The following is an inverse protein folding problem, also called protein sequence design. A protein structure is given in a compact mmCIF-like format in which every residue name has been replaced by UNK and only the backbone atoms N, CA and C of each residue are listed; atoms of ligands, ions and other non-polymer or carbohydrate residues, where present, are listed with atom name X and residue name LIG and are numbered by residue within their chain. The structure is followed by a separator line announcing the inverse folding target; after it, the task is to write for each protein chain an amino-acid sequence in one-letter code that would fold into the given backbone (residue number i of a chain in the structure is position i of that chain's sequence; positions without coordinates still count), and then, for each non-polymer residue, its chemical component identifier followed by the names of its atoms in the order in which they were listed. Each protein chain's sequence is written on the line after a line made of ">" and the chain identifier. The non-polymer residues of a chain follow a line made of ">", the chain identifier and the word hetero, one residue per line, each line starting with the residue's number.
data_IF_119632819688
#
_entry.id   IF_119632819688
#
_cell.length_a   1.000
_cell.length_b   1.000
_cell.length_c   1.000
_cell.angle_alpha   90.00
_cell.angle_beta   90.00
_cell.angle_gamma   90.00
#
_symmetry.space_group_name_H-M   'P 1'
#
loop_
_entity.id
_entity.type
_entity.pdbx_description
1 polymer ?
#
# COMPACT_ATOMS: atom_id res chain seq x y z
N UNK A 1 20.23 -10.83 3.50
CA UNK A 1 20.03 -9.98 4.68
C UNK A 1 18.75 -10.27 5.27
N UNK A 2 18.28 -10.65 5.95
CA UNK A 2 17.15 -10.56 6.05
C UNK A 2 16.72 -9.31 6.73
N UNK A 3 15.55 -8.38 6.35
CA UNK A 3 14.91 -7.39 6.71
C UNK A 3 15.05 -7.25 7.85
N UNK A 4 14.91 -6.14 9.07
CA UNK A 4 14.59 -6.16 10.41
C UNK A 4 12.67 -5.52 9.93
N UNK A 5 11.89 -5.48 9.03
CA UNK A 5 10.70 -5.42 8.54
C UNK A 5 9.85 -6.12 8.92
N UNK A 6 9.11 -6.35 9.74
CA UNK A 6 8.17 -7.30 9.64
C UNK A 6 6.72 -6.71 9.17
N UNK A 7 5.69 -7.14 8.63
CA UNK A 7 4.16 -7.09 8.29
C UNK A 7 3.76 -7.59 9.61
N UNK A 8 3.12 -6.23 10.33
CA UNK A 8 2.55 -7.02 11.43
C UNK A 8 0.98 -6.88 11.38
N UNK A 9 0.62 -6.40 10.11
CA UNK A 9 -1.19 -6.05 10.04
C UNK A 9 -1.53 -6.35 8.16
N UNK A 10 -2.43 -6.33 7.88
CA UNK A 10 -3.17 -6.08 6.73
C UNK A 10 -4.23 -5.49 6.83
N UNK A 11 -5.12 -4.65 5.95
CA UNK A 11 -6.66 -4.47 5.70
C UNK A 11 -6.96 -4.51 4.62
N UNK A 12 -8.04 -4.88 4.12
CA UNK A 12 -8.97 -5.27 3.29
C UNK A 12 -10.98 -4.76 3.95
N UNK A 13 -11.35 -4.44 2.54
CA UNK A 13 -13.14 -4.43 2.80
C UNK A 13 -13.56 -5.23 2.47
N UNK A 14 -13.27 -6.57 2.03
CA UNK A 14 -13.90 -7.95 1.44
C UNK A 14 -14.16 -8.83 2.39
N UNK A 15 -15.21 -9.25 2.81
CA UNK A 15 -15.39 -9.96 3.83
C UNK A 15 -14.84 -11.30 3.98
N UNK A 16 -14.63 -11.63 2.93
CA UNK A 16 -14.02 -13.17 2.67
C UNK A 16 -12.41 -13.08 3.09
N UNK A 17 -11.96 -11.81 3.09
CA UNK A 17 -10.18 -11.41 3.75
C UNK A 17 -10.52 -11.43 5.51
N UNK A 18 -11.30 -10.35 5.72
CA UNK A 18 -11.42 -10.15 7.00
C UNK A 18 -11.39 -10.89 8.03
N UNK A 19 -10.30 -10.97 9.25
CA UNK A 19 -10.35 -12.13 10.34
C UNK A 19 -9.40 -13.04 9.80
N UNK A 20 -9.24 -13.19 8.83
CA UNK A 20 -8.23 -14.24 8.18
C UNK A 20 -6.91 -13.91 8.98
N UNK A 21 -6.03 -15.17 8.44
CA UNK A 21 -4.30 -15.26 8.52
C UNK A 21 -3.77 -15.39 7.13
N UNK A 22 -2.91 -14.35 6.70
CA UNK A 22 -2.72 -14.59 5.01
C UNK A 22 -0.96 -14.30 5.19
N UNK A 23 -0.56 -15.59 4.34
CA UNK A 23 1.08 -15.69 5.12
C UNK A 23 1.61 -15.22 6.31
N UNK A 24 0.90 -15.48 7.42
CA UNK A 24 1.05 -15.32 8.63
C UNK A 24 0.67 -13.68 9.28
N UNK A 25 0.04 -13.04 8.06
CA UNK A 25 -0.50 -11.86 9.07
C UNK A 25 -2.12 -11.42 9.01
N UNK A 26 -2.34 -11.14 10.52
CA UNK A 26 -3.55 -10.90 10.21
C UNK A 26 -4.24 -10.17 9.36
N UNK A 27 -5.44 -9.96 8.52
CA UNK A 27 -6.31 -9.38 8.29
C UNK A 27 -7.34 -8.76 9.14
N UNK A 28 -7.01 -7.32 9.49
CA UNK A 28 -8.31 -6.65 9.82
C UNK A 28 -9.09 -6.16 8.81
N UNK A 29 -10.40 -5.44 9.54
CA UNK A 29 -11.13 -4.46 8.35
C UNK A 29 -10.74 -3.00 8.29
N UNK A 30 -10.76 -2.60 7.01
CA UNK A 30 -10.73 -0.97 7.28
C UNK A 30 -11.21 -0.34 7.82
N UNK A 31 -12.47 -0.84 8.32
CA UNK A 31 -12.99 0.07 9.68
C UNK A 31 -12.02 0.16 10.80
N UNK A 32 -11.33 -0.93 11.14
CA UNK A 32 -10.08 -1.01 12.72
C UNK A 32 -9.03 -0.04 11.90
N UNK A 33 -8.69 0.16 11.00
CA UNK A 33 -7.66 1.02 10.02
C UNK A 33 -6.41 1.79 11.60
N UNK A 34 -7.52 2.83 12.49
CA UNK A 34 -6.92 4.04 13.13
C UNK A 34 -6.51 3.21 14.40
N UNK A 35 -7.80 2.60 15.18
CA UNK A 35 -7.21 1.67 16.05
C UNK A 35 -5.95 1.13 15.61
N UNK A 36 -5.93 -0.20 14.75
CA UNK A 36 -4.52 -0.75 14.63
C UNK A 36 -3.58 -0.29 14.36
N UNK A 37 -3.64 1.33 13.74
CA UNK A 37 -2.13 2.29 13.31
C UNK A 37 -2.06 2.13 14.81
N UNK A 38 -2.30 2.68 15.63
CA UNK A 38 -1.90 3.12 16.75
C UNK A 38 -1.83 1.88 17.90
N UNK A 39 -2.48 0.81 17.94
CA UNK A 39 -1.80 -0.16 18.66
C UNK A 39 -0.73 -1.04 18.74
N UNK A 40 -0.22 -1.04 17.64
CA UNK A 40 0.88 -1.40 16.90
C UNK A 40 1.95 -0.67 16.62
N UNK A 41 1.61 0.14 17.15
CA UNK A 41 2.55 1.38 16.50
C UNK A 41 2.81 0.95 14.64
N UNK A 42 2.35 1.34 14.21
CA UNK A 42 2.70 1.33 12.55
C UNK A 42 2.81 2.53 12.17
N UNK A 43 4.06 2.36 11.69
CA UNK A 43 4.64 3.72 10.74
C UNK A 43 4.75 3.66 9.41
N UNK A 44 4.82 2.77 8.89
CA UNK A 44 4.62 2.23 7.36
C UNK A 44 3.84 1.21 6.79
N UNK A 45 3.23 2.27 5.86
CA UNK A 45 2.15 1.64 5.27
C UNK A 45 2.12 1.10 3.59
N UNK A 46 1.88 -0.16 3.05
CA UNK A 46 2.16 -0.24 1.78
C UNK A 46 0.59 0.36 0.91
N UNK A 47 0.25 0.83 0.11
CA UNK A 47 -1.05 1.15 -0.28
C UNK A 47 -0.76 0.17 -1.43
N UNK A 48 -1.99 -0.63 -1.77
CA UNK A 48 -2.13 -1.94 -3.35
C UNK A 48 -3.60 -1.51 -3.25
N UNK A 49 -4.29 -0.56 -2.82
CA UNK A 49 -5.75 -0.84 -3.05
C UNK A 49 -6.12 -0.10 -4.96
N UNK A 50 -7.67 -0.31 -5.50
CA UNK A 50 -7.97 0.46 -6.54
C UNK A 50 -7.49 2.23 -6.62
N UNK A 51 -6.96 2.30 -7.60
CA UNK A 51 -7.02 3.96 -7.91
C UNK A 51 -7.56 4.94 -7.54
N UNK A 52 -8.89 4.81 -7.37
CA UNK A 52 -10.18 5.26 -6.95
C UNK A 52 -10.01 5.55 -5.40
N UNK A 53 -9.26 4.60 -4.74
CA UNK A 53 -9.51 4.59 -3.01
C UNK A 53 -8.37 5.13 -2.50
N UNK A 54 -6.88 5.33 -3.28
CA UNK A 54 -5.77 5.07 -2.98
C UNK A 54 -5.27 7.09 -2.12
N UNK A 55 -6.40 7.87 -2.58
CA UNK A 55 -5.94 8.74 -2.02
C UNK A 55 -6.76 9.20 -0.26
N UNK A 56 -7.89 8.73 -0.27
CA UNK A 56 -8.71 8.70 0.46
C UNK A 56 -7.60 7.39 1.49
N UNK A 57 -7.31 6.34 1.47
CA UNK A 57 -6.61 6.02 2.30
C UNK A 57 -5.18 6.48 2.75
N UNK A 58 -4.91 7.20 2.02
CA UNK A 58 -3.51 7.63 1.89
C UNK A 58 -3.49 8.59 3.20
N UNK A 59 -5.14 9.62 2.83
CA UNK A 59 -5.24 10.83 3.39
C UNK A 59 -5.43 10.10 5.03
N UNK A 60 -5.96 9.39 5.33
CA UNK A 60 -6.26 8.15 6.43
C UNK A 60 -5.03 7.68 7.61
N UNK A 61 -4.48 7.10 6.97
CA UNK A 61 -3.16 6.33 7.06
C UNK A 61 -1.97 7.56 7.35
N UNK A 62 -2.62 8.66 7.06
CA UNK A 62 -1.22 9.64 7.58
C UNK A 62 -1.77 10.00 8.68
N UNK A 63 -3.09 10.43 8.87
CA UNK A 63 -4.21 11.09 9.79
C UNK A 63 -3.93 10.32 10.99
N UNK A 64 -3.54 9.05 10.69
CA UNK A 64 -3.68 8.45 12.11
C UNK A 64 -1.93 7.83 12.79
N UNK A 65 -1.03 8.17 11.78
CA UNK A 65 0.46 8.51 12.37
C UNK A 65 1.47 7.56 11.16
N UNK A 66 0.51 6.91 10.33
CA UNK A 66 2.02 6.99 9.26
C UNK A 66 2.86 7.56 8.65
N UNK A 67 4.02 7.63 8.82
CA UNK A 67 4.77 8.37 8.32
C UNK A 67 5.83 8.15 7.18
N UNK A 68 6.05 6.45 6.44
CA UNK A 68 6.05 6.08 4.90
C UNK A 68 4.77 5.73 4.29
N UNK A 69 5.35 5.61 3.13
CA UNK A 69 4.22 5.45 2.48
C UNK A 69 4.74 4.75 1.03
N UNK A 70 4.64 3.42 0.81
CA UNK A 70 5.02 2.62 -0.23
C UNK A 70 3.94 2.68 -1.09
N UNK A 71 3.38 3.24 -2.06
CA UNK A 71 2.55 3.26 -2.81
C UNK A 71 2.86 2.15 -4.29
N UNK A 72 2.02 1.38 -4.29
CA UNK A 72 2.36 -0.02 -5.56
C UNK A 72 0.63 0.84 -6.18
N UNK A 73 -0.17 1.50 -6.03
CA UNK A 73 -1.36 1.92 -6.59
C UNK A 73 -0.92 2.66 -8.23
N UNK A 74 -1.69 2.60 -8.96
CA UNK A 74 -1.20 3.36 -10.49
C UNK A 74 -1.31 4.92 -10.48
N UNK A 75 -1.58 5.85 -9.46
CA UNK A 75 -1.34 7.01 -9.29
C UNK A 75 -0.57 7.61 -8.27
N UNK A 76 -0.13 8.96 -9.03
CA UNK A 76 0.45 9.76 -8.09
C UNK A 76 -0.33 10.34 -6.64
N UNK A 77 0.06 10.05 -5.19
CA UNK A 77 -0.05 10.53 -3.89
C UNK A 77 0.35 12.13 -3.57
N UNK A 78 -0.58 12.76 -3.36
CA UNK A 78 -0.30 14.12 -2.58
C UNK A 78 0.01 13.98 -1.10
N UNK A 79 0.95 13.87 -0.64
CA UNK A 79 1.02 14.28 1.06
C UNK A 79 1.88 15.08 1.49
N UNK A 80 1.70 15.32 3.52
CA UNK A 80 2.54 16.08 4.04
C UNK A 80 4.13 15.96 3.57
N UNK A 81 4.89 16.61 3.82
CA UNK A 81 6.43 17.02 3.74
C UNK A 81 7.19 16.14 4.63
N UNK A 82 6.20 15.59 6.08
CA UNK A 82 6.96 15.05 6.97
C UNK A 82 6.60 13.63 6.21
N UNK A 83 5.80 12.68 5.43
CA UNK A 83 5.65 11.92 5.03
C UNK A 83 6.57 11.10 4.26
N UNK A 84 7.72 10.76 3.81
CA UNK A 84 8.07 9.85 3.17
C UNK A 84 7.11 9.20 2.23
N UNK A 85 7.44 9.37 0.70
CA UNK A 85 6.41 9.02 -0.52
C UNK A 85 7.15 7.91 -1.34
N UNK A 86 7.27 6.78 -1.50
CA UNK A 86 8.07 6.26 -2.86
C UNK A 86 6.81 5.41 -3.19
N UNK A 87 6.67 5.54 -4.67
CA UNK A 87 5.95 5.10 -5.63
C UNK A 87 6.44 4.32 -6.43
N UNK A 88 5.64 3.03 -7.01
CA UNK A 88 6.09 2.04 -7.39
C UNK A 88 4.91 1.75 -8.50
N UNK A 89 4.77 2.21 -9.73
CA UNK A 89 3.67 2.37 -10.50
C UNK A 89 4.37 0.65 -11.96
N UNK A 90 3.95 -0.35 -11.67
CA UNK A 90 4.46 -1.61 -12.44
C UNK A 90 3.45 -1.68 -13.56
N UNK A 91 2.36 -0.95 -13.67
CA UNK A 91 1.63 -0.95 -15.01
C UNK A 91 2.59 -0.14 -15.93
N UNK A 92 3.21 0.81 -15.94
CA UNK A 92 3.34 1.64 -16.51
C UNK A 92 4.96 1.23 -16.87
N UNK A 93 5.75 0.64 -16.26
CA UNK A 93 6.67 -0.38 -16.31
C UNK A 93 6.33 -1.49 -16.99
N UNK A 94 5.26 -2.41 -16.99
CA UNK A 94 4.75 -3.25 -17.84
C UNK A 94 4.84 -2.78 -19.63
N UNK A 95 3.90 -1.67 -19.56
CA UNK A 95 3.80 -1.26 -20.92
C UNK A 95 4.87 -1.07 -21.31
N UNK A 96 5.95 0.17 -20.92
CA UNK A 96 6.89 0.41 -21.74
C UNK A 96 8.28 -0.68 -21.84
N UNK A 97 7.35 -1.84 -21.26
CA UNK A 97 7.93 -3.50 -21.96
C UNK A 97 7.52 -3.72 -23.09
N UNK A 98 6.20 -3.95 -22.71
CA UNK A 98 5.52 -4.39 -24.11
C UNK A 98 5.86 -3.28 -25.43
N UNK A 99 5.90 -2.38 -25.47
CA UNK A 99 6.54 -1.02 -26.50
C UNK A 99 7.58 -1.62 -26.72
N UNK A 100 8.29 -1.66 -26.14
CA UNK A 100 10.41 -2.47 -26.46
C UNK A 100 9.78 -3.56 -27.31
N UNK A 101 9.19 -4.76 -26.75
CA UNK A 101 8.80 -5.38 -27.79
C UNK A 101 8.20 -5.46 -29.01
N UNK A 102 7.40 -4.86 -29.05
CA UNK A 102 6.57 -4.44 -30.11
C UNK A 102 7.45 -4.12 -30.98
N UNK A 103 8.55 -2.99 -31.03
CA UNK A 103 9.60 -2.02 -31.77
C UNK A 103 10.27 -3.44 -32.27
N UNK A 104 11.30 -4.22 -31.53
CA UNK A 104 11.92 -4.89 -31.61
C UNK A 104 11.45 -6.06 -32.84
N UNK A 105 10.15 -6.22 -33.02
CA UNK A 105 10.06 -7.15 -33.90
C UNK A 105 9.32 -6.83 -34.93
N UNK A 106 9.87 -5.41 -35.31
CA UNK A 106 9.48 -4.68 -36.33
C UNK A 106 10.40 -4.73 -37.25
#
# INVERSE_FOLDING_TARGET
>A
KRSKLNLVASFDTDPQKINKVIAGVKCYSHNDLEKMIRELDIRIAILTVPPEYAKEVAEEAVRYGIKGILNFTTISLNVPSWVFLEEYDMITSIEKVAYFVKENLR
#
